data_IF_908223494299
#
_entry.id   IF_908223494299
#
_cell.length_a   1.000
_cell.length_b   1.000
_cell.length_c   1.000
_cell.angle_alpha   90.00
_cell.angle_beta   90.00
_cell.angle_gamma   90.00
#
_symmetry.space_group_name_H-M   'P 1'
#
loop_
_entity.id
_entity.type
_entity.pdbx_description
1 polymer ?
#
# COMPACT_ATOMS: atom_id res chain seq x y z
N UNK A 1 3.56 -1.33 14.60
CA UNK A 1 4.81 -0.39 14.79
C UNK A 1 4.53 0.57 15.80
N UNK A 2 5.81 0.82 16.34
CA UNK A 2 5.67 2.05 17.34
C UNK A 2 5.60 2.92 16.90
N UNK A 3 5.44 4.50 17.69
CA UNK A 3 4.74 5.39 16.52
C UNK A 3 5.91 6.11 16.24
N UNK A 4 7.41 6.41 16.71
CA UNK A 4 8.66 6.63 16.51
C UNK A 4 9.02 5.56 15.12
N UNK A 5 8.61 4.85 14.94
CA UNK A 5 8.98 3.43 13.70
C UNK A 5 8.68 4.55 12.57
N UNK A 6 7.23 4.81 12.88
CA UNK A 6 6.28 5.44 11.56
C UNK A 6 6.80 6.86 11.51
N UNK A 7 7.54 7.51 12.14
CA UNK A 7 7.98 8.56 11.79
C UNK A 7 8.76 8.43 11.06
N UNK A 8 9.98 7.98 11.15
CA UNK A 8 11.19 7.87 10.93
C UNK A 8 11.19 7.27 9.45
N UNK A 9 9.94 6.30 9.80
CA UNK A 9 9.80 5.51 7.99
C UNK A 9 8.92 6.73 7.10
N UNK A 10 8.17 7.71 7.46
CA UNK A 10 7.50 8.61 6.92
C UNK A 10 9.29 10.18 6.48
N UNK A 11 9.69 9.99 7.38
CA UNK A 11 10.84 11.17 7.45
C UNK A 11 11.73 10.18 5.89
N UNK A 12 12.16 9.28 6.03
CA UNK A 12 12.60 8.73 5.11
C UNK A 12 11.90 8.44 3.62
N UNK A 13 10.76 8.20 3.53
CA UNK A 13 9.88 8.02 2.67
C UNK A 13 10.21 9.88 1.89
N UNK A 14 9.87 10.78 2.24
CA UNK A 14 10.31 12.22 2.32
C UNK A 14 11.64 12.24 1.68
N UNK A 15 12.90 12.18 2.33
CA UNK A 15 14.15 12.20 1.65
C UNK A 15 14.14 11.07 0.67
N UNK A 16 13.45 10.32 0.56
CA UNK A 16 13.81 8.91 -1.27
C UNK A 16 12.86 10.16 -1.70
N UNK A 17 12.01 10.80 -1.76
CA UNK A 17 11.14 11.51 -2.55
C UNK A 17 12.12 12.65 -2.84
N UNK A 18 13.17 12.36 -2.66
CA UNK A 18 13.73 13.93 -2.44
C UNK A 18 12.79 15.65 -2.01
N UNK A 19 11.91 15.27 -1.08
CA UNK A 19 10.91 16.73 -1.20
C UNK A 19 11.61 17.25 0.20
N UNK A 20 11.46 18.61 0.38
CA UNK A 20 11.65 19.37 1.40
C UNK A 20 10.62 19.35 1.85
N UNK A 21 10.40 19.72 3.27
CA UNK A 21 9.19 19.75 4.04
C UNK A 21 8.25 20.43 3.42
N UNK A 22 8.65 21.51 2.94
CA UNK A 22 7.48 22.75 2.12
C UNK A 22 6.94 22.21 1.17
N UNK A 23 7.66 20.94 0.01
CA UNK A 23 6.80 20.33 -0.98
C UNK A 23 6.13 19.54 -0.54
N UNK A 24 6.60 19.01 0.73
CA UNK A 24 5.45 17.74 1.15
C UNK A 24 4.22 18.49 1.89
N UNK A 25 4.76 19.71 2.56
CA UNK A 25 3.10 20.52 3.05
C UNK A 25 2.44 20.87 1.68
N UNK A 26 2.84 20.87 0.82
CA UNK A 26 1.84 21.55 0.00
C UNK A 26 1.15 20.18 -0.83
N UNK A 27 2.21 19.25 -0.75
CA UNK A 27 1.21 17.94 -0.75
C UNK A 27 -0.10 17.41 0.11
N UNK A 28 0.49 17.76 0.81
CA UNK A 28 0.14 17.15 2.01
C UNK A 28 -1.51 18.32 1.92
N UNK A 29 -1.56 19.75 1.98
CA UNK A 29 -2.34 20.37 2.09
C UNK A 29 -3.72 20.13 0.78
N UNK A 30 -3.15 19.97 -0.55
CA UNK A 30 -3.82 19.42 -1.74
C UNK A 30 -4.41 18.23 -1.50
N UNK A 31 -4.68 17.34 -0.43
CA UNK A 31 -4.81 16.50 0.19
C UNK A 31 -6.18 16.37 0.96
N UNK A 32 -6.29 17.58 1.52
CA UNK A 32 -6.88 18.51 2.25
C UNK A 32 -6.40 18.19 4.15
N UNK A 33 -4.85 18.33 3.59
CA UNK A 33 -4.08 17.82 5.35
C UNK A 33 -4.58 19.71 5.94
N UNK A 34 -4.91 19.39 7.23
CA UNK A 34 -5.21 21.29 7.54
C UNK A 34 -3.59 21.68 8.57
N UNK A 35 -2.55 20.68 8.69
CA UNK A 35 -1.59 21.18 9.88
C UNK A 35 -0.29 22.52 8.68
N UNK A 36 0.58 23.07 9.51
CA UNK A 36 1.17 23.96 8.88
C UNK A 36 2.50 22.96 8.56
N UNK A 37 3.57 23.83 7.85
CA UNK A 37 4.89 23.20 7.62
C UNK A 37 5.80 22.77 8.91
N UNK A 38 5.60 23.67 9.73
CA UNK A 38 6.28 23.56 11.29
C UNK A 38 5.75 21.94 12.34
N UNK A 39 4.11 21.86 12.01
CA UNK A 39 3.59 20.55 12.44
C UNK A 39 4.04 19.30 11.60
N UNK A 40 4.57 19.57 10.61
CA UNK A 40 4.70 18.37 9.61
C UNK A 40 6.07 18.06 10.12
N UNK A 41 7.11 19.12 9.90
CA UNK A 41 8.54 18.83 10.53
C UNK A 41 8.82 18.56 11.97
N UNK A 42 8.14 18.79 12.79
CA UNK A 42 8.09 18.43 14.34
C UNK A 42 7.03 17.01 14.19
N UNK A 43 6.20 16.36 13.50
CA UNK A 43 5.92 15.18 13.54
C UNK A 43 6.83 13.90 12.88
N UNK A 44 7.45 14.09 11.99
CA UNK A 44 8.33 14.04 11.24
C UNK A 44 9.52 13.30 12.16
N UNK A 45 10.38 14.32 12.97
CA UNK A 45 10.82 14.16 13.74
C UNK A 45 10.55 13.26 15.49
N UNK A 46 9.35 12.83 15.25
CA UNK A 46 8.36 12.70 16.50
C UNK A 46 8.52 13.55 17.70
N UNK A 47 8.37 14.88 17.44
CA UNK A 47 8.26 15.78 18.74
C UNK A 47 7.16 16.34 18.55
N UNK A 48 6.01 16.21 18.07
CA UNK A 48 4.57 16.59 18.30
C UNK A 48 3.67 15.49 17.37
N UNK A 49 2.61 15.02 18.11
CA UNK A 49 1.57 14.13 17.69
C UNK A 49 1.10 14.64 16.55
N UNK A 50 0.54 14.34 15.48
CA UNK A 50 -0.58 14.85 14.43
C UNK A 50 -1.67 13.89 15.06
N UNK A 51 -2.67 14.22 14.59
CA UNK A 51 -4.06 13.44 14.82
C UNK A 51 -4.51 12.45 13.80
N UNK A 52 -4.94 11.39 13.81
CA UNK A 52 -4.57 9.67 13.13
C UNK A 52 -5.00 10.16 11.77
N UNK A 53 -6.23 11.02 11.13
CA UNK A 53 -6.19 11.13 10.07
C UNK A 53 -5.35 12.20 9.71
N UNK A 54 -4.97 13.26 10.39
CA UNK A 54 -4.04 13.81 9.21
C UNK A 54 -2.80 12.87 9.22
N UNK A 55 -2.18 11.65 9.91
CA UNK A 55 -1.26 11.54 9.78
C UNK A 55 -1.36 10.05 8.36
N UNK A 56 -2.52 10.01 8.06
CA UNK A 56 -3.16 9.45 6.86
C UNK A 56 -3.10 9.96 5.63
N UNK A 57 -3.37 11.48 6.04
CA UNK A 57 -3.31 12.49 4.73
C UNK A 57 -1.88 12.48 4.59
N UNK A 58 -0.90 12.72 5.63
CA UNK A 58 0.66 12.59 4.85
C UNK A 58 1.15 11.68 4.58
N UNK A 59 0.61 10.12 4.87
CA UNK A 59 1.26 9.26 4.46
C UNK A 59 0.83 8.83 3.19
N UNK A 60 -0.12 9.60 2.75
CA UNK A 60 -0.98 9.44 1.01
C UNK A 60 0.03 10.18 0.71
N UNK A 61 0.24 11.75 1.09
CA UNK A 61 1.50 12.68 0.25
C UNK A 61 2.45 11.95 -0.72
N UNK A 62 2.94 11.08 0.65
CA UNK A 62 4.08 10.48 0.47
C UNK A 62 4.11 9.52 -0.26
N UNK A 63 3.14 8.56 -0.27
CA UNK A 63 2.66 7.14 -1.17
C UNK A 63 2.93 8.06 -2.87
N UNK A 64 1.91 8.92 -2.78
CA UNK A 64 1.75 9.53 -4.23
C UNK A 64 3.47 10.48 -5.32
N UNK A 65 4.12 11.23 -3.96
CA UNK A 65 5.34 11.23 -4.55
C UNK A 65 6.51 10.28 -4.67
N UNK A 66 6.21 9.58 -3.70
CA UNK A 66 7.24 7.92 -4.55
C UNK A 66 6.67 7.06 -5.74
N UNK A 67 5.63 6.95 -5.95
CA UNK A 67 5.29 6.22 -6.99
C UNK A 67 5.30 7.58 -8.09
N UNK A 68 5.22 8.56 -8.26
CA UNK A 68 5.01 9.73 -9.25
C UNK A 68 7.15 9.69 -10.18
N UNK A 69 7.61 9.30 -8.62
CA UNK A 69 9.36 9.46 -8.25
C UNK A 69 9.53 8.20 -9.38
N UNK A 70 8.98 7.07 -9.06
CA UNK A 70 8.89 5.31 -9.57
C UNK A 70 8.90 5.21 -10.96
N UNK A 71 7.61 5.89 -11.43
CA UNK A 71 7.25 6.00 -12.81
C UNK A 71 8.24 6.73 -13.34
N UNK A 72 8.73 7.92 -12.84
CA UNK A 72 9.59 9.01 -13.58
C UNK A 72 10.75 8.07 -14.42
N UNK A 73 11.01 7.22 -13.08
CA UNK A 73 12.28 6.36 -13.16
C UNK A 73 12.11 4.64 -14.05
N UNK A 74 10.97 4.73 -14.58
CA UNK A 74 10.77 3.45 -15.61
C UNK A 74 11.29 3.49 -17.10
N UNK A 75 11.91 2.37 -17.53
CA UNK A 75 12.12 2.06 -18.89
C UNK A 75 11.13 1.85 -19.45
N UNK A 76 10.90 2.88 -20.45
CA UNK A 76 9.81 2.28 -21.59
C UNK A 76 9.58 1.12 -22.09
N UNK A 77 8.54 0.10 -22.14
CA UNK A 77 9.19 -0.85 -22.44
C UNK A 77 7.94 -0.96 -24.44
N UNK A 78 9.15 -1.48 -25.02
CA UNK A 78 8.94 -1.67 -26.63
C UNK A 78 7.60 -1.94 -26.96
N UNK A 79 6.51 -2.56 -26.41
CA UNK A 79 5.04 -2.20 -26.36
C UNK A 79 4.62 -2.00 -25.32
N UNK A 80 3.80 -0.61 -25.41
CA UNK A 80 3.14 0.31 -24.25
C UNK A 80 2.13 -0.81 -23.83
N UNK A 81 2.19 -1.51 -22.87
CA UNK A 81 1.25 -2.20 -22.02
C UNK A 81 0.78 -1.52 -21.27
N UNK A 82 -0.72 -1.04 -21.48
CA UNK A 82 -1.47 0.31 -20.64
C UNK A 82 -2.04 -0.66 -19.76
N UNK A 83 -1.04 -0.22 -18.40
CA UNK A 83 -0.83 -0.86 -17.45
C UNK A 83 -2.08 0.62 -16.52
N UNK A 84 -2.44 0.86 -17.65
CA UNK A 84 -3.41 2.62 -17.17
C UNK A 84 -4.77 2.09 -17.20
N UNK A 85 -5.15 0.69 -17.96
CA UNK A 85 -6.21 -0.07 -18.02
C UNK A 85 -6.58 -0.54 -16.80
N UNK A 86 -7.68 -1.60 -17.14
CA UNK A 86 -8.45 -1.97 -15.63
C UNK A 86 -8.06 -3.38 -15.35
N UNK A 87 -6.52 -2.89 -15.09
CA UNK A 87 -5.54 -4.02 -14.29
C UNK A 87 -6.34 -4.86 -13.29
N UNK A 88 -7.44 -4.51 -12.47
CA UNK A 88 -7.92 -4.92 -11.08
C UNK A 88 -8.86 -5.44 -11.71
N UNK A 89 -9.54 -6.01 -12.98
CA UNK A 89 -10.27 -7.32 -13.25
C UNK A 89 -9.34 -8.36 -13.90
N UNK A 90 -8.11 -7.86 -14.46
CA UNK A 90 -7.63 -9.22 -14.65
C UNK A 90 -7.04 -9.69 -13.48
N UNK A 91 -6.57 -8.56 -12.71
CA UNK A 91 -5.66 -9.02 -11.12
C UNK A 91 -7.03 -9.82 -10.64
N UNK A 92 -7.97 -10.09 -10.34
CA UNK A 92 -9.38 -10.29 -9.57
C UNK A 92 -9.43 -11.59 -10.20
N UNK A 93 -9.86 -11.82 -11.74
CA UNK A 93 -9.67 -12.72 -12.75
C UNK A 93 -8.54 -14.15 -11.80
N UNK A 94 -7.14 -13.85 -12.12
CA UNK A 94 -6.20 -14.35 -11.97
C UNK A 94 -5.96 -14.83 -10.19
N UNK A 95 -6.38 -13.90 -9.46
CA UNK A 95 -6.75 -14.23 -7.99
C UNK A 95 -7.87 -15.46 -7.76
N UNK A 96 -9.24 -15.05 -8.52
CA UNK A 96 -10.04 -16.20 -8.69
C UNK A 96 -9.52 -17.45 -9.04
N UNK A 97 -8.78 -17.65 -10.10
CA UNK A 97 -8.37 -18.78 -10.39
C UNK A 97 -7.10 -19.48 -9.39
N UNK A 98 -6.31 -18.82 -8.97
CA UNK A 98 -5.11 -18.91 -7.80
C UNK A 98 -6.50 -19.61 -6.74
N UNK A 99 -6.54 -19.11 -6.01
CA UNK A 99 -7.76 -19.46 -4.97
C UNK A 99 -8.75 -20.92 -5.04
N UNK A 100 -9.11 -20.91 -6.33
CA UNK A 100 -9.66 -22.19 -7.01
C UNK A 100 -8.81 -23.42 -7.39
N UNK A 101 -7.80 -23.31 -7.42
CA UNK A 101 -6.78 -24.36 -7.82
C UNK A 101 -6.50 -25.03 -6.61
N UNK A 102 -6.53 -24.25 -5.20
CA UNK A 102 -5.84 -24.71 -4.04
C UNK A 102 -7.49 -25.51 -3.63
N UNK A 103 -8.07 -25.84 -4.09
CA UNK A 103 -9.25 -27.05 -2.88
C UNK A 103 -8.72 -28.62 -3.56
N UNK A 104 -8.34 -29.11 -2.87
CA UNK A 104 -7.93 -30.79 -2.97
C UNK A 104 -9.59 -31.32 -3.39
N UNK A 105 -9.16 -32.02 -4.47
CA UNK A 105 -10.85 -32.59 -4.64
C UNK A 105 -10.80 -33.51 -3.06
N UNK A 106 -12.19 -33.05 -1.84
CA UNK A 106 -12.73 -33.87 -1.15
C UNK A 106 -13.89 -34.62 -2.02
N UNK A 107 -13.38 -36.30 -2.48
CA UNK A 107 -14.38 -37.10 -2.86
C UNK A 107 -13.50 -38.06 -3.45
N UNK A 108 -13.28 -39.47 -2.27
CA UNK A 108 -13.33 -40.61 -2.38
C UNK A 108 -13.03 -41.26 -1.43
N UNK A 109 -13.80 -42.39 -1.09
CA UNK A 109 -13.09 -43.20 0.24
C UNK A 109 -14.26 -42.64 1.74
N UNK A 110 -15.57 -43.33 1.12
CA UNK A 110 -16.19 -43.65 2.63
C UNK A 110 -16.76 -45.13 2.06
N UNK A 111 -15.76 -45.85 2.16
CA UNK A 111 -16.59 -47.20 1.98
C UNK A 111 -17.41 -47.81 3.40
N UNK A 112 -18.38 -47.96 3.00
CA UNK A 112 -19.45 -48.55 4.41
C UNK A 112 -18.78 -49.83 4.67
N UNK A 113 -18.37 -49.89 5.87
CA UNK A 113 -17.77 -51.32 6.52
C UNK A 113 -19.19 -51.81 6.90
N UNK A 114 -19.03 -53.06 6.50
CA UNK A 114 -20.16 -54.17 6.45
C UNK A 114 -20.05 -54.93 8.46
N UNK A 115 -20.70 -54.36 9.37
CA UNK A 115 -21.28 -54.58 10.27
C UNK A 115 -21.65 -56.13 10.65
N UNK A 116 -20.75 -56.70 11.05
CA UNK A 116 -20.82 -57.97 11.35
C UNK A 116 -20.69 -58.58 13.29
N UNK A 117 -22.09 -59.32 12.92
CA UNK A 117 -22.61 -59.52 14.42
C UNK A 117 -22.03 -60.07 15.97
N UNK A 118 -22.84 -60.46 16.43
CA UNK A 118 -22.57 -61.42 17.75
C UNK A 118 -24.17 -61.09 18.34
#
# INVERSE_FOLDING_TARGET
MTSHERHRRMDAARVRAQLTVQDLWLRYLALGGTGDAFDLDGYLQGLVPLEPFQQDVLAQALNEALTEQYRSHLIPLSTPTALDGPSDERVRRLMDQLLNETAPARQADYEPRPDGGS
#
